data_IF_723715740165
#
_entry.id   IF_723715740165
#
_cell.length_a   1.000
_cell.length_b   1.000
_cell.length_c   1.000
_cell.angle_alpha   90.00
_cell.angle_beta   90.00
_cell.angle_gamma   90.00
#
_symmetry.space_group_name_H-M   'P 1'
#
loop_
_entity.id
_entity.type
_entity.pdbx_description
1 polymer ?
#
# COMPACT_ATOMS: atom_id res chain seq x y z
N UNK A 1 16.72 -5.32 -4.56
CA UNK A 1 17.06 -4.97 -3.06
C UNK A 1 16.66 -3.41 -3.09
N UNK A 2 15.83 -3.16 -2.07
CA UNK A 2 15.40 -1.39 -1.97
C UNK A 2 16.72 -0.28 -1.53
N UNK A 3 16.62 0.32 -1.80
CA UNK A 3 17.76 1.94 -1.67
C UNK A 3 17.07 2.35 -0.49
N UNK A 4 18.22 3.14 -0.12
CA UNK A 4 17.45 3.98 1.03
C UNK A 4 16.94 4.78 0.50
N UNK A 5 16.55 5.37 -0.60
CA UNK A 5 15.78 6.47 -1.01
C UNK A 5 14.46 5.96 -1.15
N UNK A 6 14.40 4.82 -1.32
CA UNK A 6 12.72 3.75 -1.61
C UNK A 6 12.54 4.10 0.00
N UNK A 7 13.08 3.54 0.81
CA UNK A 7 12.82 3.09 2.22
C UNK A 7 11.89 4.88 2.94
N UNK A 8 12.83 5.85 2.44
CA UNK A 8 12.34 6.88 2.67
C UNK A 8 11.16 7.48 1.93
N UNK A 9 11.25 7.28 0.60
CA UNK A 9 10.10 7.51 0.08
C UNK A 9 8.82 6.69 0.19
N UNK A 10 9.19 5.61 1.07
CA UNK A 10 7.76 4.43 1.20
C UNK A 10 7.46 5.25 2.72
N UNK A 11 8.72 5.67 3.67
CA UNK A 11 8.14 6.19 5.14
C UNK A 11 7.36 8.61 4.83
N UNK A 12 7.61 8.27 3.78
CA UNK A 12 6.95 9.43 3.14
C UNK A 12 5.42 8.88 2.78
N UNK A 13 5.02 8.15 2.11
CA UNK A 13 4.10 8.17 1.02
C UNK A 13 3.18 7.86 2.37
N UNK A 14 3.69 7.15 3.82
CA UNK A 14 2.78 6.37 5.10
C UNK A 14 2.54 7.69 5.35
N UNK A 15 2.82 8.95 5.58
CA UNK A 15 3.05 10.09 6.39
C UNK A 15 2.15 11.14 5.80
N UNK A 16 2.23 11.11 4.06
CA UNK A 16 1.15 11.52 3.42
C UNK A 16 -0.27 11.01 3.15
N UNK A 17 -0.28 9.67 2.89
CA UNK A 17 -1.45 9.17 3.34
C UNK A 17 -2.29 9.29 4.74
N UNK A 18 -1.57 9.56 5.43
CA UNK A 18 -1.99 9.36 7.14
C UNK A 18 -2.73 10.94 7.16
N UNK A 19 -1.86 11.89 6.85
CA UNK A 19 -2.05 13.23 6.93
C UNK A 19 -3.58 13.74 6.02
N UNK A 20 -3.57 12.80 5.02
CA UNK A 20 -4.27 13.54 4.22
C UNK A 20 -5.96 12.93 4.37
N UNK A 21 -5.48 11.39 5.06
CA UNK A 21 -6.73 10.48 5.50
C UNK A 21 -7.15 10.69 7.07
N UNK A 22 -6.70 11.07 7.45
CA UNK A 22 -6.41 11.28 9.25
C UNK A 22 -8.02 11.40 9.37
N UNK A 23 -9.21 12.40 9.33
CA UNK A 23 -9.90 13.07 9.87
C UNK A 23 -11.17 11.99 9.03
N UNK A 24 -11.20 11.36 8.09
CA UNK A 24 -11.97 10.25 7.49
C UNK A 24 -11.63 8.69 7.85
N UNK A 25 -10.19 8.30 8.31
CA UNK A 25 -10.04 7.35 9.06
C UNK A 25 -10.50 7.22 10.49
N UNK A 26 -10.39 8.56 11.18
CA UNK A 26 -10.96 8.14 12.11
C UNK A 26 -12.53 8.77 12.69
N UNK A 27 -13.45 8.83 11.70
CA UNK A 27 -14.61 8.42 11.42
C UNK A 27 -15.57 7.29 11.02
N UNK A 28 -14.39 6.05 10.27
CA UNK A 28 -14.53 4.84 10.01
C UNK A 28 -15.05 3.89 11.34
N UNK A 29 -16.33 3.21 11.01
CA UNK A 29 -16.64 2.50 12.10
C UNK A 29 -15.46 1.10 12.68
N UNK A 30 -15.16 0.77 11.80
CA UNK A 30 -13.97 -0.22 11.65
C UNK A 30 -12.62 0.09 11.64
N UNK A 31 -12.25 1.45 12.98
CA UNK A 31 -11.26 2.06 12.56
C UNK A 31 -10.89 1.00 14.20
N UNK A 32 -9.82 0.67 13.73
CA UNK A 32 -8.69 0.18 14.50
C UNK A 32 -7.65 1.30 15.40
N UNK A 33 -7.66 1.71 16.27
CA UNK A 33 -6.94 2.83 17.44
C UNK A 33 -5.10 2.20 17.84
N UNK A 34 -5.28 0.85 17.25
CA UNK A 34 -4.00 -0.12 18.23
C UNK A 34 -2.99 0.47 16.36
N UNK A 35 -3.83 0.40 15.69
CA UNK A 35 -3.31 0.27 14.23
C UNK A 35 -2.19 1.96 13.62
N UNK A 36 -1.18 2.02 13.12
CA UNK A 36 -1.18 3.81 12.45
C UNK A 36 -0.88 2.91 10.14
N UNK A 37 -0.63 4.15 9.91
CA UNK A 37 -0.57 4.03 8.46
C UNK A 37 0.82 3.42 8.58
N UNK A 38 1.17 2.49 7.56
CA UNK A 38 3.04 2.42 7.64
C UNK A 38 2.63 1.06 5.62
N UNK A 39 4.00 1.92 5.24
CA UNK A 39 4.27 0.98 4.13
C UNK A 39 5.18 -0.24 4.27
N UNK A 40 4.92 -1.50 3.73
CA UNK A 40 4.91 -2.76 4.42
C UNK A 40 5.42 -3.26 3.42
N UNK A 41 6.73 -4.77 2.82
CA UNK A 41 6.73 -5.56 2.23
C UNK A 41 6.93 -5.36 0.75
N UNK A 42 7.26 -3.62 0.63
CA UNK A 42 7.87 -3.35 -0.74
C UNK A 42 8.98 -4.05 -1.92
N UNK A 43 8.31 -4.25 -2.94
CA UNK A 43 9.63 -4.87 -3.66
C UNK A 43 9.46 -4.46 -5.29
N UNK A 44 10.67 -4.33 -5.97
CA UNK A 44 10.44 -3.70 -7.18
C UNK A 44 9.87 -4.60 -8.49
N UNK A 45 9.45 -4.55 -8.77
CA UNK A 45 8.58 -4.90 -10.31
C UNK A 45 10.00 -4.43 -11.54
N UNK A 46 9.97 -5.48 -12.41
CA UNK A 46 10.61 -5.19 -13.98
C UNK A 46 9.79 -4.06 -14.70
N UNK A 47 8.57 -3.63 -13.71
CA UNK A 47 7.92 -2.53 -14.89
C UNK A 47 8.23 -1.08 -13.93
N UNK A 48 9.26 -0.75 -13.63
CA UNK A 48 9.62 0.44 -12.91
C UNK A 48 8.64 0.55 -11.55
N UNK A 49 8.44 -0.17 -11.18
CA UNK A 49 7.34 0.19 -10.01
C UNK A 49 7.81 -0.95 -8.71
N UNK A 50 7.49 -0.25 -7.43
CA UNK A 50 7.59 -0.57 -6.26
C UNK A 50 6.18 -0.74 -6.10
N UNK A 51 6.18 -2.17 -5.73
CA UNK A 51 4.65 -2.83 -5.51
C UNK A 51 4.60 -3.39 -3.66
N UNK A 52 3.66 -3.33 -2.91
CA UNK A 52 3.94 -3.61 -1.63
C UNK A 52 2.32 -3.45 -0.96
N UNK A 53 2.33 -3.48 0.71
CA UNK A 53 1.55 -3.12 1.29
C UNK A 53 1.14 -2.19 2.12
N UNK A 54 -0.10 -0.98 1.94
CA UNK A 54 -0.22 -0.04 2.49
C UNK A 54 -0.93 -0.60 3.67
N UNK A 55 -0.81 -0.58 5.26
CA UNK A 55 -1.63 -0.89 6.37
C UNK A 55 -2.33 0.43 6.66
N UNK A 56 -3.66 0.31 7.37
CA UNK A 56 -3.85 1.72 7.38
C UNK A 56 -5.07 1.35 9.17
N UNK A 57 -5.26 2.22 9.38
CA UNK A 57 -6.39 1.61 10.77
C UNK A 57 -7.74 1.11 10.26
N UNK A 58 -7.86 1.10 9.20
CA UNK A 58 -9.49 0.37 8.77
C UNK A 58 -9.27 -0.61 7.95
N UNK A 59 -8.06 -0.57 6.66
CA UNK A 59 -7.65 -1.26 5.74
C UNK A 59 -6.01 -2.00 5.67
N UNK A 60 -6.19 -3.51 4.45
CA UNK A 60 -4.76 -3.41 4.58
C UNK A 60 -4.65 -3.37 2.53
N UNK A 61 -4.12 -2.43 1.89
CA UNK A 61 -3.86 -1.99 0.53
C UNK A 61 -2.95 -2.91 0.11
N UNK A 62 -3.43 -3.11 -1.29
CA UNK A 62 -2.62 -3.43 -2.32
C UNK A 62 -1.72 -2.08 -3.05
N UNK A 63 -0.42 -1.54 -2.79
CA UNK A 63 0.32 -0.60 -3.23
C UNK A 63 1.06 -0.54 -4.47
N UNK A 64 1.20 0.48 -5.20
CA UNK A 64 2.05 0.50 -6.60
C UNK A 64 2.50 1.90 -6.78
N UNK A 65 3.98 2.24 -6.55
CA UNK A 65 4.21 3.44 -6.64
C UNK A 65 5.17 3.44 -7.86
N UNK A 66 5.52 4.55 -8.47
CA UNK A 66 7.00 4.67 -9.62
C UNK A 66 7.71 4.87 -8.59
N UNK A 67 8.96 3.67 -9.43
CA UNK A 67 11.04 3.68 -8.69
C UNK A 67 11.24 5.37 -8.98
N UNK A 68 10.95 5.84 -9.85
CA UNK A 68 11.45 7.13 -9.93
C UNK A 68 11.18 8.57 -9.38
N UNK A 69 9.59 8.28 -8.46
CA UNK A 69 9.16 8.96 -7.76
C UNK A 69 7.71 9.99 -8.84
N UNK A 70 8.29 9.64 -10.04
CA UNK A 70 7.69 10.35 -11.03
C UNK A 70 6.61 9.46 -11.23
N UNK A 71 5.31 9.88 -10.73
CA UNK A 71 4.20 9.19 -11.88
C UNK A 71 3.88 9.48 -13.01
N UNK A 72 3.64 8.94 -14.14
CA UNK A 72 3.13 9.68 -15.53
C UNK A 72 1.84 9.89 -15.07
N UNK A 73 1.35 10.76 -14.89
CA UNK A 73 -0.11 11.18 -14.24
C UNK A 73 -1.25 10.76 -14.65
N UNK A 74 -1.09 10.30 -15.57
CA UNK A 74 -2.15 9.81 -16.91
C UNK A 74 -2.93 8.84 -16.86
N UNK A 75 -2.57 7.87 -16.04
CA UNK A 75 -3.50 6.56 -15.90
C UNK A 75 -3.55 6.83 -14.57
N UNK A 76 -5.32 7.12 -14.70
CA UNK A 76 -6.28 6.32 -13.31
C UNK A 76 -6.57 5.08 -13.04
N UNK A 77 -5.49 4.10 -13.81
CA UNK A 77 -5.86 2.41 -13.37
C UNK A 77 -4.34 2.45 -14.12
N UNK A 78 -4.12 1.62 -13.32
CA UNK A 78 -2.88 0.65 -13.55
C UNK A 78 -3.12 -1.15 -13.63
N UNK A 79 -2.75 -1.68 -14.78
CA UNK A 79 -2.92 -3.16 -14.09
C UNK A 79 -1.62 -3.36 -13.75
N UNK A 80 -1.26 -4.29 -12.84
CA UNK A 80 0.22 -4.98 -12.42
C UNK A 80 -0.02 -6.52 -12.75
N UNK A 81 0.99 -7.28 -13.44
CA UNK A 81 0.99 -8.77 -12.52
C UNK A 81 1.61 -9.04 -12.02
N UNK A 82 1.08 -9.89 -10.95
CA UNK A 82 1.65 -10.36 -10.28
C UNK A 82 1.78 -12.05 -10.42
N UNK A 83 2.96 -12.71 -9.26
CA UNK A 83 2.84 -13.99 -9.89
C UNK A 83 1.22 -14.59 -9.45
N UNK A 84 0.24 -14.77 -8.62
CA UNK A 84 -1.08 -14.86 -8.48
C UNK A 84 -2.00 -14.61 -9.54
N UNK A 85 -1.53 -13.76 -10.30
CA UNK A 85 -2.63 -13.23 -11.40
C UNK A 85 -2.27 -11.00 -11.67
N UNK A 86 -3.43 -11.09 -12.72
CA UNK A 86 -3.46 -9.86 -12.78
C UNK A 86 -4.65 -8.77 -11.67
N UNK A 87 -3.92 -7.41 -11.42
CA UNK A 87 -4.94 -6.94 -10.36
C UNK A 87 -4.84 -5.17 -10.92
N UNK A 88 -6.02 -5.07 -11.24
CA UNK A 88 -6.49 -3.31 -11.41
C UNK A 88 -5.91 -3.11 -10.07
N UNK A 89 -5.48 -1.69 -9.86
CA UNK A 89 -5.43 -0.80 -9.01
C UNK A 89 -5.87 0.36 -9.47
N UNK A 90 -6.47 1.68 -8.38
CA UNK A 90 -6.85 2.75 -8.66
C UNK A 90 -6.42 3.92 -8.74
N UNK A 91 -6.11 4.68 -9.30
CA UNK A 91 -4.80 6.06 -8.84
C UNK A 91 -5.54 6.60 -7.71
N UNK A 92 -4.48 7.24 -6.70
CA UNK A 92 -5.14 8.28 -5.50
C UNK A 92 -3.53 8.93 -6.03
N UNK A 93 -3.91 10.36 -5.76
CA UNK A 93 -3.57 11.82 -5.39
C UNK A 93 -3.34 11.78 -3.88
N UNK A 94 -2.01 11.82 -3.65
CA UNK A 94 -1.66 12.20 -1.91
C UNK A 94 -1.50 13.30 -1.57
N UNK A 95 -1.31 14.52 -2.71
CA UNK A 95 -0.70 15.76 -2.69
C UNK A 95 -0.38 16.28 -4.22
N UNK A 96 0.36 17.49 -4.43
CA UNK A 96 0.35 18.34 -5.96
C UNK A 96 1.36 17.37 -6.80
N UNK A 97 1.79 16.63 -5.84
CA UNK A 97 3.56 15.96 -6.93
C UNK A 97 3.60 14.25 -6.55
N UNK A 98 2.65 13.90 -5.64
CA UNK A 98 2.78 12.02 -5.30
C UNK A 98 1.08 11.61 -5.40
N UNK A 99 1.07 10.91 -6.70
CA UNK A 99 0.14 9.67 -6.48
C UNK A 99 0.91 8.21 -6.47
N UNK A 100 0.02 7.29 -5.54
CA UNK A 100 0.15 6.22 -5.65
C UNK A 100 -1.36 5.14 -6.69
N UNK A 101 -0.95 4.32 -6.71
CA UNK A 101 -2.27 3.20 -7.86
C UNK A 101 -2.09 2.11 -5.91
N UNK A 102 -3.49 1.90 -6.10
CA UNK A 102 -4.00 1.35 -4.83
C UNK A 102 -5.10 0.24 -5.00
N UNK A 103 -4.81 -0.70 -4.47
CA UNK A 103 -6.67 -1.49 -4.18
C UNK A 103 -6.37 -2.11 -3.08
N UNK A 104 -7.94 -2.12 -2.28
CA UNK A 104 -7.98 -2.97 -0.78
C UNK A 104 -8.09 -3.80 -1.35
N UNK A 105 -7.35 -4.81 -0.39
CA UNK A 105 -6.94 -6.19 -0.25
C UNK A 105 -8.25 -7.37 1.12
N UNK A 106 -7.76 -6.47 1.71
CA UNK A 106 -8.66 -6.49 3.09
C UNK A 106 -9.00 -5.35 4.15
N UNK A 107 -10.66 -5.34 4.15
CA UNK A 107 -11.31 -4.50 5.21
C UNK A 107 -11.59 -5.20 6.33
N UNK A 108 -11.63 -3.76 7.93
CA UNK A 108 -11.82 -4.13 8.97
C UNK A 108 -10.45 -4.82 9.34
N UNK A 109 -9.66 -4.31 10.07
CA UNK A 109 -8.52 -4.71 11.02
C UNK A 109 -8.64 -4.74 12.66
N UNK A 110 -10.11 -4.55 13.29
CA UNK A 110 -10.22 -4.45 14.38
C UNK A 110 -9.91 -5.58 15.25
N UNK A 111 -9.63 -7.05 14.64
CA UNK A 111 -9.47 -7.75 15.51
C UNK A 111 -7.78 -7.84 15.72
N UNK A 112 -6.68 -7.11 14.70
CA UNK A 112 -5.34 -7.23 15.15
C UNK A 112 -5.62 -6.37 16.65
N UNK A 113 -4.40 -6.52 17.18
CA UNK A 113 -4.08 -6.25 18.68
C UNK A 113 -2.86 -5.22 18.57
N UNK A 114 -1.66 -5.18 17.13
CA UNK A 114 -0.61 -4.53 17.33
C UNK A 114 -0.29 -4.38 15.45
N UNK A 115 0.84 -3.66 15.89
CA UNK A 115 1.04 -3.24 14.53
C UNK A 115 2.00 -4.47 13.95
N UNK A 116 2.85 -5.45 14.93
CA UNK A 116 3.61 -6.29 14.77
C UNK A 116 2.53 -7.26 13.72
N UNK A 117 1.34 -7.96 14.32
CA UNK A 117 0.11 -8.67 14.29
C UNK A 117 0.05 -7.92 12.83
N UNK A 118 -0.17 -7.06 12.30
CA UNK A 118 -0.27 -6.04 10.83
C UNK A 118 0.76 -6.36 10.25
N UNK A 119 1.76 -6.32 10.46
CA UNK A 119 2.92 -6.29 9.44
C UNK A 119 3.19 -8.02 9.17
N UNK A 120 2.91 -9.07 9.98
CA UNK A 120 2.74 -10.25 9.90
C UNK A 120 1.88 -10.63 8.39
N UNK A 121 0.81 -9.70 8.78
CA UNK A 121 -0.64 -10.17 7.94
C UNK A 121 -0.27 -9.36 6.78
N UNK A 122 0.40 -8.46 6.33
CA UNK A 122 0.35 -8.11 5.31
C UNK A 122 1.99 -8.57 4.47
N UNK A 123 2.88 -9.42 5.34
CA UNK A 123 3.90 -9.99 4.76
C UNK A 123 3.40 -11.25 4.27
N UNK A 124 2.09 -12.07 4.78
CA UNK A 124 1.39 -13.00 4.33
C UNK A 124 0.94 -13.03 3.46
N UNK A 125 -0.12 -11.72 3.10
CA UNK A 125 -0.75 -11.34 2.00
C UNK A 125 0.07 -11.55 0.69
N UNK A 126 1.35 -10.49 0.90
CA UNK A 126 2.42 -10.13 -0.08
C UNK A 126 2.81 -11.95 -0.40
N UNK A 127 3.07 -12.27 0.15
CA UNK A 127 3.79 -13.55 -0.10
C UNK A 127 2.70 -14.50 -0.91
N UNK A 128 1.64 -14.51 -0.65
CA UNK A 128 0.69 -14.92 -1.17
C UNK A 128 0.36 -14.41 -2.85
N UNK A 129 0.61 -13.28 -2.81
CA UNK A 129 0.60 -12.45 -3.79
C UNK A 129 1.54 -12.98 -5.20
N UNK A 130 3.11 -13.33 -4.77
CA UNK A 130 3.82 -13.52 -4.97
C UNK A 130 4.19 -15.14 -5.29
N UNK A 131 2.75 -15.90 -5.34
CA UNK A 131 3.03 -17.13 -5.57
C UNK A 131 2.40 -17.60 -6.70
N UNK A 132 2.59 -18.50 -7.56
CA UNK A 132 1.53 -18.81 -8.41
C UNK A 132 0.28 -19.10 -7.74
N UNK A 133 -1.06 -18.88 -8.21
CA UNK A 133 -2.11 -19.83 -7.73
C UNK A 133 -1.98 -21.27 -7.87
N UNK A 134 -2.42 -22.38 -7.23
CA UNK A 134 -2.69 -23.53 -6.55
C UNK A 134 -2.93 -24.20 -7.62
#
# INVERSE_FOLDING_TARGET
>A
MLTQDDYRRLAKLATEYRDKHFKALKQAACFNPRLGVDALCFQQLDQGLLVGALITPTALWLVALPVDGQATLYEKNLSITLPSGTYRLHQETLGAHHCLWKRCILEDLGALETMEEAARLAQSMMSRLMEPPA
#
